data_IF_131711906853
#
_entry.id   IF_131711906853
#
_cell.length_a   1.000
_cell.length_b   1.000
_cell.length_c   1.000
_cell.angle_alpha   90.00
_cell.angle_beta   90.00
_cell.angle_gamma   90.00
#
_symmetry.space_group_name_H-M   'P 1'
#
loop_
_entity.id
_entity.type
_entity.pdbx_description
1 polymer ?
#
# COMPACT_ATOMS: atom_id res chain seq x y z
N UNK A 1 -8.59 -51.49 6.35
CA UNK A 1 -9.35 -50.20 6.41
C UNK A 1 -8.42 -49.16 7.43
N UNK A 2 -8.00 -49.89 8.62
CA UNK A 2 -7.35 -48.90 9.60
C UNK A 2 -5.49 -48.80 9.17
N UNK A 3 -4.73 -49.50 8.06
CA UNK A 3 -3.51 -49.08 7.79
C UNK A 3 -4.09 -48.16 6.46
N UNK A 4 -4.93 -48.01 5.91
CA UNK A 4 -5.60 -47.05 4.79
C UNK A 4 -6.19 -45.76 5.66
N UNK A 5 -6.16 -45.47 6.92
CA UNK A 5 -6.38 -43.89 7.23
C UNK A 5 -4.99 -43.87 8.13
N UNK A 6 -4.23 -44.79 8.84
CA UNK A 6 -3.05 -44.47 9.34
C UNK A 6 -2.00 -44.00 8.09
N UNK A 7 -2.05 -44.41 6.84
CA UNK A 7 -0.94 -44.16 5.72
C UNK A 7 -1.52 -42.48 5.68
N UNK A 8 -2.68 -41.92 5.41
CA UNK A 8 -3.25 -41.11 4.54
C UNK A 8 -3.13 -40.06 6.22
N UNK A 9 -3.36 -40.25 7.63
CA UNK A 9 -2.74 -39.43 8.23
C UNK A 9 -1.62 -38.78 8.51
N UNK A 10 -0.50 -40.21 8.05
CA UNK A 10 1.26 -39.20 7.93
C UNK A 10 1.06 -38.56 6.61
N UNK A 11 0.50 -39.10 5.52
CA UNK A 11 0.75 -38.23 4.30
C UNK A 11 -0.11 -37.14 3.99
N UNK A 12 -0.84 -36.47 4.77
CA UNK A 12 -2.04 -35.32 4.33
C UNK A 12 -0.93 -34.14 4.62
N UNK A 13 -0.16 -34.31 6.31
CA UNK A 13 0.25 -33.25 6.48
C UNK A 13 1.93 -33.09 5.79
N UNK A 14 2.42 -33.71 5.18
CA UNK A 14 3.51 -33.84 4.41
C UNK A 14 2.68 -33.09 3.20
N UNK A 15 1.87 -33.38 1.84
CA UNK A 15 1.14 -32.97 1.01
C UNK A 15 1.12 -31.76 1.50
N UNK A 16 0.07 -31.41 2.26
CA UNK A 16 -0.38 -29.65 2.68
C UNK A 16 1.02 -28.94 3.43
N UNK A 17 2.12 -29.45 3.22
CA UNK A 17 2.98 -28.54 3.77
C UNK A 17 3.77 -28.58 2.44
N UNK A 18 3.98 -29.14 1.57
CA UNK A 18 4.24 -28.99 0.25
C UNK A 18 3.39 -27.93 -0.73
N UNK A 19 2.29 -28.03 -0.25
CA UNK A 19 1.53 -27.26 -1.41
C UNK A 19 1.16 -25.70 -0.66
N UNK A 20 1.03 -25.20 0.67
CA UNK A 20 1.18 -24.84 1.15
C UNK A 20 2.45 -23.68 1.38
N UNK A 21 3.65 -24.19 1.70
CA UNK A 21 4.79 -23.84 1.77
C UNK A 21 5.26 -22.72 0.84
N UNK A 22 4.88 -22.72 -0.17
CA UNK A 22 4.82 -21.87 -1.90
C UNK A 22 3.51 -20.65 -1.35
N UNK A 23 2.54 -20.85 -0.67
CA UNK A 23 1.63 -19.30 -0.37
C UNK A 23 1.83 -18.66 0.75
N UNK A 24 3.37 -19.37 1.42
CA UNK A 24 3.96 -18.74 2.60
C UNK A 24 4.86 -17.49 2.16
N UNK A 25 5.10 -18.25 0.83
CA UNK A 25 6.53 -16.40 0.39
C UNK A 25 6.39 -15.41 -0.41
N UNK A 26 6.90 -15.00 -0.01
CA UNK A 26 6.29 -13.54 0.04
C UNK A 26 5.93 -12.91 -1.75
N UNK A 27 6.29 -13.39 -2.57
CA UNK A 27 6.07 -13.62 -3.93
C UNK A 27 4.30 -13.90 -4.32
N UNK A 28 3.69 -15.13 -3.54
CA UNK A 28 2.24 -15.53 -3.53
C UNK A 28 1.46 -14.79 -2.29
N UNK A 29 1.96 -13.46 -1.23
CA UNK A 29 1.68 -12.64 -0.83
C UNK A 29 0.46 -11.58 -1.02
N UNK A 30 0.36 -11.74 -2.34
CA UNK A 30 -0.77 -10.62 -3.03
C UNK A 30 -0.30 -8.98 -2.49
N UNK A 31 0.41 -8.72 -1.72
CA UNK A 31 0.99 -7.20 -1.82
C UNK A 31 1.81 -7.30 -2.01
N UNK A 32 2.33 -5.90 -2.70
CA UNK A 32 3.59 -5.53 -2.97
C UNK A 32 4.95 -5.82 -2.23
N UNK A 33 5.68 -6.67 -2.96
CA UNK A 33 7.23 -6.85 -2.48
C UNK A 33 7.91 -5.66 -2.04
N UNK A 34 7.97 -4.72 -2.64
CA UNK A 34 8.64 -3.38 -1.95
C UNK A 34 8.56 -2.74 -1.08
N UNK A 35 7.06 -2.97 -0.55
CA UNK A 35 6.52 -2.52 0.99
C UNK A 35 7.35 -3.29 2.26
N UNK A 36 7.23 -4.31 1.66
CA UNK A 36 8.09 -5.65 2.84
C UNK A 36 9.63 -5.34 3.09
N UNK A 37 9.95 -4.93 1.68
CA UNK A 37 11.37 -5.22 1.49
C UNK A 37 12.00 -3.89 2.15
N UNK A 38 11.30 -2.69 1.92
CA UNK A 38 11.87 -0.96 2.31
C UNK A 38 10.45 -0.79 3.31
N UNK A 39 10.00 -1.35 4.05
CA UNK A 39 9.10 -1.35 5.22
C UNK A 39 9.47 -0.22 6.09
N UNK A 40 11.00 -0.32 6.57
CA UNK A 40 11.49 0.56 8.10
C UNK A 40 11.36 2.12 7.39
N UNK A 41 12.51 2.03 5.73
CA UNK A 41 12.72 3.36 5.23
C UNK A 41 11.42 4.03 5.13
N UNK A 42 10.32 3.26 4.60
CA UNK A 42 9.03 3.46 4.50
C UNK A 42 7.98 4.27 5.26
N UNK A 43 8.06 3.40 6.62
CA UNK A 43 7.93 3.70 7.71
C UNK A 43 8.32 5.38 8.87
N UNK A 44 9.47 5.24 8.48
CA UNK A 44 10.60 6.34 9.23
C UNK A 44 10.67 7.47 7.96
N UNK A 45 10.38 7.48 6.91
CA UNK A 45 10.17 8.58 5.76
C UNK A 45 9.22 9.61 6.58
N UNK A 46 8.31 9.63 7.30
CA UNK A 46 7.00 10.75 7.37
C UNK A 46 7.27 10.66 9.17
N UNK A 47 6.26 11.52 9.84
CA UNK A 47 5.99 11.20 11.23
C UNK A 47 5.06 10.60 11.28
N UNK A 48 5.19 10.25 12.79
CA UNK A 48 3.66 9.36 13.32
C UNK A 48 2.71 9.81 13.86
N UNK A 49 1.76 9.65 13.23
CA UNK A 49 -0.01 9.65 13.72
C UNK A 49 -0.17 10.66 12.65
N UNK A 50 0.49 10.88 11.18
CA UNK A 50 -0.05 11.42 10.05
C UNK A 50 -1.21 10.65 9.48
N UNK A 51 -1.84 10.90 8.70
CA UNK A 51 -3.00 10.44 7.77
C UNK A 51 -2.38 10.32 6.44
N UNK A 52 -2.05 9.08 5.83
CA UNK A 52 -2.17 9.00 4.35
C UNK A 52 -3.26 8.55 3.69
N UNK A 53 -3.07 8.30 2.17
CA UNK A 53 -2.83 7.47 1.15
C UNK A 53 -2.60 6.31 0.80
N UNK A 54 -2.87 5.42 0.53
CA UNK A 54 -2.43 4.60 0.36
C UNK A 54 -3.33 3.68 -1.12
N UNK A 55 -2.75 4.11 -2.43
CA UNK A 55 -2.82 3.44 -3.88
C UNK A 55 -2.73 1.84 -3.43
N UNK A 56 -3.52 1.01 -4.25
CA UNK A 56 -3.40 -0.50 -4.94
C UNK A 56 -3.04 -1.33 -4.00
N UNK A 57 -3.22 -1.51 -2.68
CA UNK A 57 -3.61 -2.21 -1.42
C UNK A 57 -4.08 -3.39 -1.28
N UNK A 58 -4.83 -3.96 -2.46
CA UNK A 58 -5.92 -5.30 -2.57
C UNK A 58 -6.37 -5.92 -0.69
N UNK A 59 -5.57 -5.57 0.00
CA UNK A 59 -6.42 -5.88 0.99
C UNK A 59 -7.05 -5.45 2.08
N UNK A 60 -6.70 -3.68 1.97
CA UNK A 60 -7.04 -2.50 2.45
C UNK A 60 -6.45 -2.31 3.69
N UNK A 61 -5.43 -3.38 4.20
CA UNK A 61 -5.27 -3.15 5.71
C UNK A 61 -3.67 -3.32 5.80
N UNK A 62 -2.89 -4.26 4.84
CA UNK A 62 -2.13 -4.61 4.79
C UNK A 62 -0.31 -3.29 5.29
N UNK A 63 -0.84 -2.41 3.82
CA UNK A 63 -0.03 -1.08 4.00
C UNK A 63 -0.16 -0.64 5.16
N UNK A 64 -1.35 -0.13 5.88
CA UNK A 64 -1.07 0.85 6.72
C UNK A 64 -0.81 -0.12 8.37
N UNK A 65 -1.27 -1.26 8.10
CA UNK A 65 -0.62 -2.04 9.07
C UNK A 65 1.17 -1.95 9.27
N UNK A 66 1.63 -2.38 7.95
CA UNK A 66 2.89 -2.46 7.47
C UNK A 66 3.98 -1.17 8.29
N UNK A 67 2.80 -0.01 7.83
CA UNK A 67 3.65 1.42 7.59
C UNK A 67 3.47 1.36 8.61
N UNK A 68 2.59 1.12 9.67
CA UNK A 68 2.61 1.87 10.85
C UNK A 68 1.64 3.46 10.71
N UNK A 69 1.42 3.33 9.89
CA UNK A 69 0.46 4.81 9.94
C UNK A 69 -0.89 4.42 9.50
N UNK A 70 -1.80 5.70 9.75
CA UNK A 70 -3.29 5.97 9.71
C UNK A 70 -3.41 6.34 7.92
N UNK A 71 -4.61 5.88 7.79
CA UNK A 71 -5.12 6.35 5.89
C UNK A 71 -6.50 5.93 5.83
N UNK A 72 -6.57 6.30 4.21
CA UNK A 72 -7.14 6.08 3.39
C UNK A 72 -6.81 4.82 2.44
N UNK A 73 -7.55 3.81 2.26
CA UNK A 73 -6.95 3.02 1.69
C UNK A 73 -7.45 2.31 0.21
N UNK A 74 -7.00 2.56 -0.90
CA UNK A 74 -8.24 2.42 -2.31
C UNK A 74 -7.16 1.26 -3.76
N UNK A 75 -8.11 0.36 -3.69
CA UNK A 75 -7.88 -0.41 -4.16
C UNK A 75 -7.64 -0.64 -5.91
N UNK A 76 -8.53 0.14 -6.34
CA UNK A 76 -8.62 0.85 -7.96
C UNK A 76 -7.42 1.18 -8.23
N UNK A 77 -6.87 1.52 -9.58
CA UNK A 77 -5.61 1.09 -10.22
C UNK A 77 -6.31 3.33 -11.12
N UNK A 78 -7.18 3.50 -10.33
CA UNK A 78 -7.67 4.83 -10.31
C UNK A 78 -8.26 5.66 -9.04
N UNK A 79 -6.92 7.02 -9.30
CA UNK A 79 -7.63 8.05 -7.72
C UNK A 79 -7.42 8.95 -8.59
N UNK A 80 -9.13 9.91 -9.29
CA UNK A 80 -9.48 10.67 -9.66
C UNK A 80 -8.86 12.21 -8.91
N UNK A 81 -8.61 13.07 -9.35
CA UNK A 81 -8.05 14.32 -8.87
C UNK A 81 -9.19 14.47 -7.93
N UNK A 82 -10.05 15.01 -7.97
CA UNK A 82 -11.02 15.37 -7.18
C UNK A 82 -11.19 14.45 -5.48
N UNK A 83 -10.96 13.37 -6.00
CA UNK A 83 -10.68 12.52 -4.69
C UNK A 83 -9.81 13.03 -3.80
N UNK A 84 -8.41 13.29 -4.39
CA UNK A 84 -7.34 13.38 -3.58
C UNK A 84 -7.49 14.96 -3.10
N UNK A 85 -8.00 15.74 -4.15
CA UNK A 85 -8.44 17.47 -3.91
C UNK A 85 -9.56 16.97 -2.44
N UNK A 86 -10.50 16.43 -2.41
CA UNK A 86 -11.11 16.36 -1.41
C UNK A 86 -10.71 15.99 -0.01
N UNK A 87 -9.85 15.05 -0.16
CA UNK A 87 -8.95 13.95 0.90
C UNK A 87 -7.92 15.57 1.83
N UNK A 88 -7.46 16.02 0.63
CA UNK A 88 -6.80 17.28 1.30
C UNK A 88 -7.20 18.31 2.32
N UNK A 89 -8.54 18.68 1.59
CA UNK A 89 -9.14 19.83 1.85
C UNK A 89 -10.47 19.62 3.17
N UNK A 90 -11.04 18.64 3.23
CA UNK A 90 -11.66 17.73 4.00
C UNK A 90 -10.80 16.47 5.42
N UNK A 91 -10.02 16.29 5.02
CA UNK A 91 -9.58 14.97 5.80
C UNK A 91 -8.35 15.40 6.21
N UNK A 92 -7.34 16.36 5.79
CA UNK A 92 -6.35 17.07 5.83
C UNK A 92 -5.08 15.87 6.03
N UNK A 93 -5.02 15.39 4.93
CA UNK A 93 -4.64 14.30 4.09
C UNK A 93 -3.25 14.50 3.44
N UNK A 94 -1.69 14.63 4.24
CA UNK A 94 -0.70 15.12 3.79
C UNK A 94 0.31 14.27 2.86
N UNK A 95 0.33 12.91 2.89
CA UNK A 95 1.08 12.30 2.24
C UNK A 95 0.33 11.04 1.68
N UNK A 96 0.99 10.12 0.46
CA UNK A 96 0.30 9.50 -0.68
C UNK A 96 1.61 8.65 -0.84
N UNK A 97 1.19 7.20 -0.42
CA UNK A 97 1.92 5.90 -0.97
C UNK A 97 1.36 5.09 -2.76
N UNK A 98 2.30 5.04 -3.73
CA UNK A 98 1.74 5.15 -4.37
C UNK A 98 2.61 4.29 -5.23
N UNK A 99 2.30 2.99 -5.77
CA UNK A 99 3.01 2.01 -6.42
C UNK A 99 2.57 2.25 -8.42
N UNK A 100 1.46 2.88 -8.22
CA UNK A 100 0.67 3.16 -9.98
C UNK A 100 0.96 4.15 -10.23
N UNK A 101 1.55 4.03 -11.75
CA UNK A 101 2.27 5.22 -12.86
C UNK A 101 1.06 5.88 -13.00
N UNK A 102 0.03 5.32 -13.66
CA UNK A 102 -1.49 5.96 -13.67
C UNK A 102 -2.03 6.78 -12.81
N UNK A 103 -1.72 6.95 -11.36
CA UNK A 103 -1.63 8.12 -10.80
C UNK A 103 -0.92 9.29 -10.74
N UNK A 104 0.46 8.85 -10.37
CA UNK A 104 1.36 9.36 -10.34
C UNK A 104 1.70 10.61 -11.52
N UNK A 105 1.67 9.92 -12.83
CA UNK A 105 2.66 10.64 -13.62
C UNK A 105 0.94 11.27 -14.29
N UNK A 106 -0.60 11.20 -13.95
CA UNK A 106 -1.26 11.88 -14.21
C UNK A 106 -0.89 13.83 -13.90
N UNK A 107 -0.83 14.44 -15.30
CA UNK A 107 -0.86 15.53 -14.72
C UNK A 107 -1.45 16.59 -13.79
N UNK A 108 -2.91 16.13 -14.11
CA UNK A 108 -3.97 16.31 -13.50
C UNK A 108 -3.59 16.13 -11.67
N UNK A 109 -3.01 14.74 -11.08
CA UNK A 109 -2.87 14.50 -10.21
C UNK A 109 -1.50 15.14 -9.47
N UNK A 110 -0.61 15.55 -10.40
CA UNK A 110 0.57 16.26 -10.09
C UNK A 110 0.40 17.83 -9.59
N UNK A 111 -0.65 18.31 -9.94
CA UNK A 111 -0.44 19.58 -9.98
C UNK A 111 -1.13 20.02 -8.37
N UNK A 112 -1.34 18.64 -7.17
CA UNK A 112 -1.56 18.59 -6.14
C UNK A 112 -0.27 17.96 -5.29
N UNK A 113 0.82 17.31 -5.84
CA UNK A 113 1.85 17.44 -5.22
C UNK A 113 3.05 18.07 -5.01
N UNK A 114 3.59 18.55 -4.13
CA UNK A 114 4.72 19.10 -3.67
C UNK A 114 5.33 18.80 -3.81
N UNK A 115 5.75 17.56 -3.54
CA UNK A 115 7.62 17.14 -3.34
C UNK A 115 7.27 15.21 -3.22
N UNK A 116 8.30 14.67 -4.05
CA UNK A 116 8.52 13.35 -3.27
C UNK A 116 9.59 13.17 -2.57
N UNK A 117 8.97 12.47 -1.34
CA UNK A 117 9.67 12.48 -0.07
C UNK A 117 10.96 11.61 -0.61
N UNK A 118 10.74 10.33 -1.15
CA UNK A 118 11.49 9.23 -1.01
C UNK A 118 10.43 8.27 -2.48
N UNK A 119 11.99 7.42 -2.95
CA UNK A 119 11.30 6.45 -4.07
C UNK A 119 12.16 4.75 -3.83
N UNK A 120 11.47 3.91 -3.60
CA UNK A 120 11.98 2.72 -3.05
C UNK A 120 11.44 1.47 -3.92
N UNK A 121 11.71 1.07 -5.04
CA UNK A 121 11.55 0.10 -5.82
C UNK A 121 10.30 0.97 -6.46
N UNK A 122 9.26 0.64 -6.89
CA UNK A 122 7.80 0.60 -7.32
C UNK A 122 7.23 1.69 -6.43
N UNK A 123 7.24 1.69 -5.28
CA UNK A 123 7.02 2.39 -4.46
C UNK A 123 7.18 4.51 -4.34
N UNK A 124 6.63 5.21 -4.37
CA UNK A 124 6.82 6.44 -4.38
C UNK A 124 5.88 6.43 -2.99
N UNK A 125 6.52 7.91 -2.09
CA UNK A 125 5.80 8.51 -1.04
C UNK A 125 5.83 9.88 -1.49
N UNK A 126 4.96 10.57 -1.95
CA UNK A 126 4.78 11.80 -2.53
C UNK A 126 4.04 12.83 -1.40
N UNK A 127 4.66 13.73 -1.11
CA UNK A 127 3.87 15.12 -0.05
C UNK A 127 2.83 15.73 -1.21
N UNK A 128 1.60 15.66 -0.48
CA UNK A 128 0.94 16.26 -0.82
C UNK A 128 0.61 17.83 -0.83
N UNK A 129 0.20 18.77 -1.30
CA UNK A 129 -0.04 20.11 -1.14
C UNK A 129 -1.21 20.45 0.02
N UNK A 130 -1.09 21.30 1.08
CA UNK A 130 -2.02 21.73 1.95
C UNK A 130 -2.91 22.22 1.39
N UNK A 131 -4.12 22.40 2.39
CA UNK A 131 -5.54 23.10 2.10
C UNK A 131 -5.40 24.50 1.67
N UNK A 132 -4.16 25.35 2.41
CA UNK A 132 -4.00 26.89 1.94
C UNK A 132 -3.01 26.78 0.60
N UNK A 133 -2.44 25.97 0.32
CA UNK A 133 -1.81 25.97 -0.86
C UNK A 133 -3.02 26.02 -1.80
N UNK A 134 -3.85 24.71 -1.83
CA UNK A 134 -4.67 24.75 -3.02
C UNK A 134 -5.89 25.48 -2.83
N UNK A 135 -6.33 26.23 -2.07
CA UNK A 135 -7.09 27.32 -1.92
C UNK A 135 -6.68 28.43 -2.28
N UNK A 136 -5.27 28.65 -2.53
CA UNK A 136 -4.71 29.96 -3.70
C UNK A 136 -4.40 29.26 -4.91
N UNK A 137 -5.04 28.50 -5.04
CA UNK A 137 -4.79 27.77 -6.41
C UNK A 137 -6.33 27.98 -7.23
N UNK A 138 -7.04 28.32 -6.43
CA UNK A 138 -8.27 28.53 -7.62
C UNK A 138 -8.96 29.89 -7.10
#
# INVERSE_FOLDING_TARGET
AGYVIAFAAVMMPILTYRTVKENWTISRSYTNYDVIVHQQELKHAIPDNERCIFLNDVSQHIWPYLLDKKGYVFYVEQLPKEWIEDMILTKNVRYMYSDNRLVDENPENKKLFRSIIIQKGTIKLIELKTKDELTKMK
#
